data_IF_308544277661
#
_entry.id   IF_308544277661
#
_cell.length_a   1.000
_cell.length_b   1.000
_cell.length_c   1.000
_cell.angle_alpha   90.00
_cell.angle_beta   90.00
_cell.angle_gamma   90.00
#
_symmetry.space_group_name_H-M   'P 1'
#
loop_
_entity.id
_entity.type
_entity.pdbx_description
1 polymer ?
#
# COMPACT_ATOMS: atom_id res chain seq x y z
N UNK A 1 -20.24 -0.14 22.19
CA UNK A 1 -20.26 -1.35 21.00
C UNK A 1 -20.49 -2.49 21.34
N UNK A 2 -21.31 -3.57 21.11
CA UNK A 2 -21.55 -4.77 21.86
C UNK A 2 -21.54 -5.97 20.55
N UNK A 3 -21.58 -5.59 19.51
CA UNK A 3 -21.74 -5.99 18.30
C UNK A 3 -20.92 -6.38 17.13
N UNK A 4 -19.37 -5.52 17.14
CA UNK A 4 -18.91 -5.30 16.24
C UNK A 4 -17.94 -6.33 16.11
N UNK A 5 -16.99 -6.92 14.88
CA UNK A 5 -15.66 -7.75 15.25
C UNK A 5 -15.00 -7.18 16.08
N UNK A 6 -14.62 -6.15 16.22
CA UNK A 6 -13.53 -5.77 17.70
C UNK A 6 -13.96 -6.36 18.48
N UNK A 7 -15.14 -5.94 18.76
CA UNK A 7 -16.08 -6.30 20.48
C UNK A 7 -15.78 -7.91 20.26
N UNK A 8 -16.01 -8.67 19.64
CA UNK A 8 -16.05 -10.04 19.33
C UNK A 8 -14.39 -10.61 19.77
N UNK A 9 -13.69 -10.35 18.84
CA UNK A 9 -12.02 -10.38 19.16
C UNK A 9 -11.79 -10.08 19.90
N UNK A 10 -12.07 -8.91 21.12
CA UNK A 10 -11.59 -8.55 21.68
C UNK A 10 -12.19 -9.84 23.14
N UNK A 11 -13.37 -10.18 23.36
CA UNK A 11 -13.76 -10.91 24.35
C UNK A 11 -13.74 -12.58 24.28
N UNK A 12 -13.86 -13.11 22.89
CA UNK A 12 -13.40 -14.07 22.85
C UNK A 12 -11.85 -14.40 22.39
N UNK A 13 -11.25 -13.96 22.01
CA UNK A 13 -9.61 -13.97 21.92
C UNK A 13 -8.91 -13.28 22.57
N UNK A 14 -9.26 -12.44 23.33
CA UNK A 14 -8.58 -11.75 24.37
C UNK A 14 -7.55 -10.63 23.77
N UNK A 15 -7.37 -10.85 22.03
CA UNK A 15 -6.49 -10.31 21.16
C UNK A 15 -7.65 -9.23 20.20
N UNK A 16 -7.04 -9.09 19.05
CA UNK A 16 -7.83 -8.04 18.16
C UNK A 16 -6.89 -8.21 17.16
N UNK A 17 -6.85 -9.54 15.79
CA UNK A 17 -6.07 -9.17 14.77
C UNK A 17 -5.76 -7.86 13.78
N UNK A 18 -4.79 -7.61 13.82
CA UNK A 18 -4.69 -6.61 12.36
C UNK A 18 -5.77 -6.25 11.24
N UNK A 19 -5.62 -7.16 10.88
CA UNK A 19 -6.90 -7.83 10.07
C UNK A 19 -8.15 -7.53 10.24
N UNK A 20 -8.91 -7.80 11.06
CA UNK A 20 -9.94 -6.80 12.14
C UNK A 20 -10.19 -5.57 12.03
N UNK A 21 -9.04 -4.95 12.47
CA UNK A 21 -8.65 -3.25 12.36
C UNK A 21 -8.90 -2.86 11.15
N UNK A 22 -8.31 -3.58 9.93
CA UNK A 22 -8.20 -2.90 8.58
C UNK A 22 -10.38 -2.66 7.96
N UNK A 23 -10.94 -3.34 8.62
CA UNK A 23 -12.40 -2.59 8.15
C UNK A 23 -12.67 -2.16 9.03
N UNK A 24 -12.02 -0.77 9.63
CA UNK A 24 -12.42 0.15 10.49
C UNK A 24 -11.02 1.47 9.87
N UNK A 25 -9.80 0.92 9.28
CA UNK A 25 -8.64 2.22 8.93
C UNK A 25 -9.31 2.69 7.48
N UNK A 26 -8.89 3.40 7.48
CA UNK A 26 -9.01 4.15 6.20
C UNK A 26 -7.67 3.74 5.40
N UNK A 27 -7.49 3.97 4.41
CA UNK A 27 -6.19 3.44 3.41
C UNK A 27 -4.83 5.00 3.77
N UNK A 28 -5.23 5.62 4.43
CA UNK A 28 -3.64 6.59 4.80
C UNK A 28 -3.40 6.16 6.12
N UNK A 29 -4.11 5.10 6.98
CA UNK A 29 -4.22 5.00 8.15
C UNK A 29 -3.16 3.78 8.28
N UNK A 30 -3.71 2.62 7.44
CA UNK A 30 -3.03 1.56 7.10
C UNK A 30 -1.91 2.10 6.48
N UNK A 31 -1.24 3.01 5.38
CA UNK A 31 -0.47 3.43 5.04
C UNK A 31 0.79 3.83 6.31
N UNK A 32 0.01 5.18 7.02
CA UNK A 32 0.96 5.53 8.23
C UNK A 32 1.70 4.33 9.28
N UNK A 33 0.65 3.46 9.39
CA UNK A 33 1.03 2.39 10.27
C UNK A 33 2.26 1.32 9.53
N UNK A 34 2.49 1.06 8.27
CA UNK A 34 3.48 0.65 7.77
C UNK A 34 4.48 1.33 7.74
N UNK A 35 4.11 2.58 7.20
CA UNK A 35 5.61 3.66 7.16
C UNK A 35 6.38 3.91 8.94
N UNK A 36 6.00 3.45 9.58
CA UNK A 36 5.71 3.04 10.79
C UNK A 36 6.57 2.18 11.63
N UNK A 37 6.04 0.88 10.71
CA UNK A 37 7.04 -0.62 12.04
C UNK A 37 8.31 -0.21 11.49
N UNK A 38 8.96 -1.38 12.11
CA UNK A 38 10.25 -1.88 11.82
C UNK A 38 10.87 -1.69 10.44
N UNK A 39 11.57 -1.65 9.88
CA UNK A 39 12.28 -2.24 8.84
C UNK A 39 12.20 -3.54 8.01
N UNK A 40 12.41 -4.60 9.45
CA UNK A 40 11.78 -6.19 9.16
C UNK A 40 10.88 -6.44 8.75
N UNK A 41 9.96 -5.74 9.30
CA UNK A 41 8.62 -6.24 8.86
C UNK A 41 8.09 -5.14 7.68
N UNK A 42 8.43 -4.27 7.39
CA UNK A 42 8.31 -3.47 5.81
C UNK A 42 8.88 -4.65 4.72
N UNK A 43 10.37 -4.98 5.63
CA UNK A 43 10.80 -5.70 3.88
C UNK A 43 9.99 -6.97 3.90
N UNK A 44 8.98 -7.68 5.07
CA UNK A 44 8.37 -9.28 4.91
C UNK A 44 7.37 -8.66 4.26
N UNK A 45 6.87 -7.14 4.02
CA UNK A 45 5.26 -6.92 3.19
C UNK A 45 5.47 -6.60 1.55
N UNK A 46 7.13 -6.03 2.01
CA UNK A 46 6.84 -5.94 0.33
C UNK A 46 7.63 -7.45 -0.63
N UNK A 47 8.09 -8.18 0.71
CA UNK A 47 8.19 -9.30 0.05
C UNK A 47 6.46 -10.27 -0.40
N UNK A 48 6.10 -10.25 0.30
CA UNK A 48 4.86 -10.95 0.03
C UNK A 48 4.16 -10.13 -0.90
N UNK A 49 4.12 -8.61 -1.46
CA UNK A 49 4.22 -8.20 -2.50
C UNK A 49 5.05 -8.71 -3.64
N UNK A 50 5.78 -9.25 -3.73
CA UNK A 50 6.61 -9.41 -4.88
C UNK A 50 5.34 -10.42 -5.32
N UNK A 51 4.67 -11.39 -4.75
CA UNK A 51 3.91 -12.27 -5.80
C UNK A 51 2.80 -12.14 -6.90
N UNK A 52 2.21 -10.97 -5.71
CA UNK A 52 1.68 -9.60 -6.91
C UNK A 52 2.27 -8.88 -7.94
N UNK A 53 3.44 -8.36 -7.45
CA UNK A 53 3.96 -7.59 -8.66
C UNK A 53 4.13 -8.80 -9.86
N UNK A 54 4.75 -10.17 -9.65
CA UNK A 54 5.03 -11.25 -10.56
C UNK A 54 3.77 -11.34 -11.67
N UNK A 55 2.29 -11.27 -11.12
CA UNK A 55 1.41 -11.73 -11.40
C UNK A 55 1.33 -10.36 -12.42
N UNK A 56 1.67 -9.71 -12.45
CA UNK A 56 1.53 -8.27 -13.55
C UNK A 56 2.57 -7.90 -14.07
N UNK A 57 3.85 -8.35 -13.92
CA UNK A 57 5.24 -8.40 -14.69
C UNK A 57 5.43 -9.78 -14.78
N UNK A 58 5.40 -9.86 -15.72
CA UNK A 58 5.92 -11.18 -16.22
C UNK A 58 7.43 -10.86 -16.30
N UNK A 59 8.01 -12.19 -16.11
CA UNK A 59 9.42 -12.16 -15.61
C UNK A 59 10.23 -11.11 -14.68
N UNK A 60 9.19 -10.73 -13.98
CA UNK A 60 10.05 -9.90 -12.32
C UNK A 60 11.00 -10.81 -12.23
N UNK A 61 12.13 -10.43 -11.38
CA UNK A 61 13.59 -11.13 -11.26
C UNK A 61 13.82 -10.30 -10.33
N UNK A 62 13.36 -8.77 -9.78
CA UNK A 62 14.07 -8.34 -9.04
C UNK A 62 13.61 -8.21 -8.02
N UNK A 63 14.45 -6.94 -6.89
CA UNK A 63 13.77 -6.99 -5.63
C UNK A 63 12.82 -5.78 -5.82
N UNK A 64 11.73 -5.93 -4.76
CA UNK A 64 10.71 -4.19 -4.29
C UNK A 64 11.16 -3.99 -3.44
N UNK A 65 12.00 -2.87 -2.62
CA UNK A 65 12.81 -2.11 -1.91
C UNK A 65 11.22 -1.54 -0.76
N UNK A 66 11.30 -1.95 0.37
CA UNK A 66 10.25 -1.10 1.32
C UNK A 66 10.51 -0.07 1.22
N UNK A 67 11.60 1.22 0.60
CA UNK A 67 11.50 2.32 0.43
C UNK A 67 10.38 2.66 -0.61
N UNK A 68 10.73 1.47 -1.82
CA UNK A 68 9.74 2.09 -3.08
C UNK A 68 7.82 1.75 -2.61
N UNK A 69 8.35 0.24 -1.82
CA UNK A 69 6.77 0.16 -1.02
C UNK A 69 6.08 1.48 -0.30
N UNK A 70 7.15 1.91 0.56
CA UNK A 70 6.47 3.45 1.14
C UNK A 70 6.00 4.20 0.60
N UNK A 71 6.73 4.58 -0.70
CA UNK A 71 6.69 5.54 -1.48
C UNK A 71 5.33 5.60 -2.40
N UNK A 72 5.28 4.64 -3.09
CA UNK A 72 4.23 4.45 -3.89
C UNK A 72 3.22 3.90 -2.56
N UNK A 73 2.84 3.77 -2.17
CA UNK A 73 1.44 3.45 -0.93
C UNK A 73 1.28 5.29 -0.36
N UNK A 74 2.02 6.38 -0.85
CA UNK A 74 2.05 7.56 -0.43
C UNK A 74 1.05 8.30 -1.79
N UNK A 75 1.72 7.36 -2.97
CA UNK A 75 1.13 8.20 -4.03
C UNK A 75 -0.33 7.38 -4.27
N UNK A 76 -0.50 6.32 -3.94
CA UNK A 76 -1.60 5.58 -4.14
C UNK A 76 -2.30 6.08 -3.13
N UNK A 77 -2.38 6.86 -1.96
CA UNK A 77 -3.42 7.39 -1.07
C UNK A 77 -3.83 8.43 -1.35
N UNK A 78 -2.65 9.44 -2.20
CA UNK A 78 -2.70 10.52 -2.90
C UNK A 78 -3.87 10.31 -3.89
N UNK A 79 -3.88 9.77 -4.82
CA UNK A 79 -4.61 9.71 -5.85
C UNK A 79 -5.82 8.99 -5.45
N UNK A 80 -5.98 7.78 -4.35
CA UNK A 80 -7.00 7.64 -3.92
C UNK A 80 -7.87 8.67 -3.39
N UNK A 81 -7.64 9.49 -2.21
CA UNK A 81 -8.35 10.36 -1.90
C UNK A 81 -8.64 11.70 -2.92
N UNK A 82 -8.22 11.86 -4.04
CA UNK A 82 -8.62 12.55 -5.27
C UNK A 82 -9.18 12.13 -6.03
N UNK A 83 -9.47 11.17 -5.87
CA UNK A 83 -11.52 10.36 -6.79
C UNK A 83 -11.96 10.09 -5.85
N UNK A 84 -12.03 10.12 -4.28
CA UNK A 84 -13.06 10.18 -3.37
C UNK A 84 -13.39 11.70 -3.07
N UNK A 85 -12.92 11.98 -3.49
CA UNK A 85 -13.68 14.13 -3.53
C UNK A 85 -13.80 14.08 -4.55
N UNK A 86 -14.10 13.52 -5.79
CA UNK A 86 -14.79 13.81 -6.72
C UNK A 86 -14.02 15.14 -7.62
N UNK A 87 -12.68 14.58 -7.78
CA UNK A 87 -11.75 15.41 -8.42
C UNK A 87 -11.59 14.98 -9.53
N UNK A 88 -11.04 15.59 -10.81
CA UNK A 88 -11.04 15.51 -11.86
C UNK A 88 -8.87 14.97 -11.49
N UNK A 89 -8.68 13.80 -12.05
CA UNK A 89 -7.44 13.64 -11.92
C UNK A 89 -6.76 13.38 -13.18
N UNK A 90 -6.98 14.17 -14.42
CA UNK A 90 -6.17 14.64 -15.35
C UNK A 90 -5.55 15.60 -15.16
N UNK A 91 -4.39 16.10 -15.46
CA UNK A 91 -3.22 16.78 -14.99
C UNK A 91 -3.31 16.85 -13.28
N UNK A 92 -3.39 15.86 -12.37
CA UNK A 92 -3.34 15.79 -11.25
C UNK A 92 -2.03 15.33 -11.34
N UNK A 93 -1.13 15.91 -10.27
CA UNK A 93 0.23 15.27 -9.65
C UNK A 93 -0.13 14.96 -8.09
N UNK A 94 0.58 14.13 -7.81
CA UNK A 94 1.12 14.05 -6.52
C UNK A 94 1.85 15.03 -5.53
N UNK A 95 1.37 15.22 -4.72
CA UNK A 95 2.78 16.64 -3.70
C UNK A 95 3.75 15.59 -3.63
N UNK A 96 4.52 14.36 -3.83
CA UNK A 96 5.51 13.56 -3.39
C UNK A 96 5.94 12.67 -4.81
N UNK A 97 6.87 13.02 -4.79
CA UNK A 97 7.57 11.86 -6.21
C UNK A 97 8.00 11.04 -5.71
N UNK A 98 7.59 9.86 -7.28
CA UNK A 98 7.57 8.37 -6.45
C UNK A 98 9.11 7.95 -6.92
N UNK A 99 9.59 6.86 -5.62
CA UNK A 99 10.83 6.36 -6.36
C UNK A 99 10.78 5.81 -7.12
N UNK A 100 12.21 5.81 -8.05
CA UNK A 100 12.09 5.52 -9.03
C UNK A 100 12.53 4.42 -8.87
N UNK A 101 12.09 3.08 -9.80
CA UNK A 101 11.86 1.60 -9.47
C UNK A 101 11.91 1.61 -10.97
N UNK A 102 13.40 1.10 -11.50
CA UNK A 102 13.49 0.43 -13.56
C UNK A 102 12.57 -0.29 -13.70
N UNK A 103 12.09 -1.10 -12.79
CA UNK A 103 10.97 -2.51 -13.03
C UNK A 103 9.61 -1.74 -13.87
N UNK A 104 9.22 -0.70 -13.38
CA UNK A 104 7.90 -0.09 -13.97
C UNK A 104 7.84 1.56 -14.54
N UNK A 105 9.07 1.85 -14.42
CA UNK A 105 9.53 3.28 -14.93
C UNK A 105 10.11 3.46 -16.18
N UNK A 106 10.90 1.99 -16.42
CA UNK A 106 11.78 2.26 -17.58
C UNK A 106 10.53 1.64 -18.86
N UNK A 107 9.50 0.72 -18.85
CA UNK A 107 9.01 0.12 -20.23
C UNK A 107 7.99 1.06 -20.38
N UNK A 108 8.02 2.31 -20.18
CA UNK A 108 7.77 3.64 -21.46
C UNK A 108 8.68 4.77 -21.55
N UNK A 109 10.01 4.30 -22.47
CA UNK A 109 10.24 4.56 -23.48
C UNK A 109 9.41 3.59 -24.50
N UNK A 110 8.70 3.02 -24.87
CA UNK A 110 8.20 2.10 -26.36
C UNK A 110 7.02 2.35 -26.72
N UNK A 111 6.33 3.33 -26.15
CA UNK A 111 4.78 4.00 -26.88
C UNK A 111 4.68 5.18 -28.06
N UNK A 112 5.82 4.70 -28.29
CA UNK A 112 6.15 6.25 -29.34
C UNK A 112 6.04 5.24 -31.13
#
# INVERSE_FOLDING_TARGET
YRGNSIHHYAHTHSDVPIWVLTDYLEFGDLRTIIENLPNSLQNEIARDLVSFISTNIPDFNDVFPPETLISFLKNINEVRNKCAHNNRLLNFRCRSNSTFWETIHNKEILMG
#
